data_IF_492031552110
#
_entry.id   IF_492031552110
#
_cell.length_a   1.000
_cell.length_b   1.000
_cell.length_c   1.000
_cell.angle_alpha   90.00
_cell.angle_beta   90.00
_cell.angle_gamma   90.00
#
_symmetry.space_group_name_H-M   'P 1'
#
loop_
_entity.id
_entity.type
_entity.pdbx_description
1 polymer ?
#
# COMPACT_ATOMS: atom_id res chain seq x y z
N UNK A 1 -7.49 17.31 -4.13
CA UNK A 1 -6.43 16.86 -4.91
C UNK A 1 -5.95 15.59 -4.41
N UNK A 2 -5.71 14.69 -5.47
CA UNK A 2 -5.26 13.33 -4.84
C UNK A 2 -4.09 12.60 -4.83
N UNK A 3 -3.51 12.55 -3.60
CA UNK A 3 -1.77 12.65 -3.08
C UNK A 3 -2.10 10.91 -3.66
N UNK A 4 -0.79 10.90 -3.99
CA UNK A 4 -0.10 8.90 -4.83
C UNK A 4 0.88 9.10 -4.56
N UNK A 5 1.19 8.06 -3.56
CA UNK A 5 2.58 7.27 -3.44
C UNK A 5 2.64 6.14 -4.39
N UNK A 6 3.83 5.60 -4.72
CA UNK A 6 4.12 4.51 -5.48
C UNK A 6 5.21 3.68 -5.02
N UNK A 7 5.21 2.16 -4.94
CA UNK A 7 6.53 1.37 -4.44
C UNK A 7 6.70 0.01 -5.51
N UNK A 8 7.54 0.11 -5.74
CA UNK A 8 8.30 -1.10 -6.24
C UNK A 8 8.46 -2.35 -4.99
N UNK A 9 8.08 -3.61 -5.13
CA UNK A 9 8.53 -3.79 -3.71
C UNK A 9 9.62 -4.99 -3.67
N UNK A 10 10.42 -5.07 -2.63
CA UNK A 10 11.37 -5.46 -2.27
C UNK A 10 11.09 -6.97 -1.89
N UNK A 11 12.21 -7.50 -0.91
CA UNK A 11 11.95 -8.81 -0.78
C UNK A 11 11.26 -8.39 1.05
N UNK A 12 12.25 -7.50 1.25
CA UNK A 12 11.22 -7.23 2.92
C UNK A 12 9.84 -6.61 3.01
N UNK A 13 9.63 -5.88 1.50
CA UNK A 13 8.30 -5.76 1.72
C UNK A 13 7.16 -6.80 1.48
N UNK A 14 7.67 -7.82 0.96
CA UNK A 14 7.20 -8.93 0.07
C UNK A 14 6.69 -9.86 1.51
N UNK A 15 7.74 -9.89 2.65
CA UNK A 15 7.89 -11.15 3.27
C UNK A 15 7.34 -10.23 5.00
N UNK A 16 7.43 -9.04 4.90
CA UNK A 16 7.64 -9.08 6.61
C UNK A 16 6.99 -7.57 6.97
N UNK A 17 6.95 -6.29 6.37
CA UNK A 17 6.04 -5.32 6.08
C UNK A 17 6.52 -4.16 4.86
N UNK A 18 5.16 -3.33 4.47
CA UNK A 18 5.55 -1.91 3.40
C UNK A 18 6.38 -1.15 4.54
N UNK A 19 7.51 -0.82 3.52
CA UNK A 19 8.03 0.71 4.02
C UNK A 19 7.24 2.00 2.91
N UNK A 20 7.07 2.78 4.02
CA UNK A 20 6.38 3.90 2.77
C UNK A 20 7.73 5.18 2.53
N UNK A 21 6.80 5.83 1.72
CA UNK A 21 7.89 7.47 1.72
C UNK A 21 7.69 7.84 2.61
N UNK A 22 8.69 8.33 3.44
CA UNK A 22 8.27 9.51 4.60
C UNK A 22 7.17 10.46 4.70
N UNK A 23 7.78 11.25 3.24
CA UNK A 23 7.05 12.33 2.94
C UNK A 23 5.53 11.92 2.50
N UNK A 24 5.17 10.72 2.00
CA UNK A 24 4.05 10.48 1.99
C UNK A 24 2.97 10.29 3.45
N UNK A 25 3.75 9.45 4.61
CA UNK A 25 3.48 9.24 5.91
C UNK A 25 3.06 10.68 6.36
N UNK A 26 4.35 11.99 6.22
CA UNK A 26 3.96 13.06 7.37
C UNK A 26 2.65 14.02 6.74
N UNK A 27 2.68 13.97 5.27
CA UNK A 27 1.46 14.83 4.61
C UNK A 27 0.12 14.18 4.51
N UNK A 28 -0.03 12.95 4.59
CA UNK A 28 -1.31 11.94 3.97
C UNK A 28 -1.98 11.36 4.43
N UNK A 29 -1.15 10.25 5.78
CA UNK A 29 -1.68 9.82 7.11
C UNK A 29 -2.62 10.68 8.33
N UNK A 30 -3.17 10.24 9.02
CA UNK A 30 -3.37 10.59 9.78
C UNK A 30 -2.34 10.67 11.32
N UNK A 31 -2.95 11.55 11.83
CA UNK A 31 -1.64 12.28 12.74
C UNK A 31 -1.14 11.07 13.96
N UNK A 32 -0.13 10.55 14.50
CA UNK A 32 0.17 9.60 15.65
C UNK A 32 -0.02 10.18 16.91
N UNK A 33 -0.74 11.53 17.41
CA UNK A 33 -0.72 12.04 18.57
C UNK A 33 -0.04 11.69 19.69
N UNK A 34 1.12 11.02 19.86
CA UNK A 34 2.16 10.52 20.98
C UNK A 34 1.87 9.12 20.71
N UNK A 35 1.40 8.27 20.05
CA UNK A 35 1.24 6.69 19.39
C UNK A 35 2.25 6.77 18.80
N UNK A 36 2.47 4.99 18.53
CA UNK A 36 3.41 4.59 17.39
C UNK A 36 3.19 4.17 16.39
N UNK A 37 1.64 4.03 16.23
CA UNK A 37 0.71 3.25 15.33
C UNK A 37 -0.44 3.91 14.85
N UNK A 38 -0.54 3.99 13.66
CA UNK A 38 -2.01 4.55 13.37
C UNK A 38 -2.93 3.75 12.27
N UNK A 39 -4.05 3.16 12.26
CA UNK A 39 -4.91 2.46 11.47
C UNK A 39 -5.68 3.68 10.55
N UNK A 40 -5.62 2.86 9.06
CA UNK A 40 -6.60 3.75 8.67
C UNK A 40 -7.07 2.18 7.30
N UNK A 41 -8.04 2.99 6.82
CA UNK A 41 -8.67 1.86 5.79
C UNK A 41 -8.39 2.95 4.50
N UNK A 42 -8.64 1.36 3.44
CA UNK A 42 -8.12 1.97 2.36
C UNK A 42 -8.94 0.61 1.39
N UNK A 43 -9.56 1.68 0.02
CA UNK A 43 -10.68 0.86 -0.55
C UNK A 43 -10.01 0.51 -1.87
N UNK A 44 -9.58 -1.41 -1.86
CA UNK A 44 -9.22 -1.85 -3.24
C UNK A 44 -9.65 -1.51 -4.56
N UNK A 45 -8.87 -0.71 -5.00
CA UNK A 45 -9.34 -0.12 -7.05
C UNK A 45 -9.95 -1.30 -7.45
N UNK A 46 -9.44 -2.41 -7.27
CA UNK A 46 -9.60 -3.34 -8.41
C UNK A 46 -10.71 -4.03 -7.80
N UNK A 47 -10.75 -4.66 -6.44
CA UNK A 47 -12.40 -5.19 -6.41
C UNK A 47 -13.34 -4.53 -5.13
N UNK A 48 -13.32 -3.43 -4.74
CA UNK A 48 -13.50 -2.54 -4.05
C UNK A 48 -14.00 -2.87 -2.50
N UNK A 49 -13.12 -3.25 -1.86
CA UNK A 49 -13.28 -4.63 -0.70
C UNK A 49 -11.99 -3.25 0.04
N UNK A 50 -12.66 -3.29 1.24
CA UNK A 50 -11.87 -2.26 2.29
C UNK A 50 -10.87 -2.94 2.87
N UNK A 51 -9.63 -2.83 2.96
CA UNK A 51 -8.51 -3.32 3.95
C UNK A 51 -8.63 -2.23 4.97
N UNK A 52 -8.15 -2.64 6.25
CA UNK A 52 -7.42 -2.00 7.35
C UNK A 52 -6.20 -2.40 7.47
N UNK A 53 -5.19 -0.92 7.33
CA UNK A 53 -3.97 -1.32 7.48
C UNK A 53 -3.49 -0.47 8.44
N UNK A 54 -2.32 -1.02 9.70
CA UNK A 54 -2.09 -0.14 10.58
C UNK A 54 -0.58 0.55 10.24
N UNK A 55 -0.61 1.56 10.16
CA UNK A 55 1.04 2.45 9.97
C UNK A 55 1.92 2.50 11.26
N UNK A 56 2.99 2.03 10.97
CA UNK A 56 3.73 1.91 12.62
C UNK A 56 5.02 2.88 12.51
N UNK A 57 5.32 3.26 13.37
CA UNK A 57 7.11 4.61 13.19
C UNK A 57 7.39 3.83 14.77
N UNK A 58 8.80 3.27 14.10
CA UNK A 58 9.93 2.90 15.27
C UNK A 58 10.09 4.00 16.22
N UNK A 59 10.12 3.81 16.95
CA UNK A 59 10.37 4.92 18.81
C UNK A 59 11.96 5.52 18.78
N UNK A 60 12.72 4.43 17.88
CA UNK A 60 13.94 5.23 18.61
C UNK A 60 14.37 4.88 17.43
N UNK A 61 15.99 5.70 16.67
CA UNK A 61 16.54 5.56 15.64
C UNK A 61 15.54 6.23 14.40
N UNK A 62 15.98 6.20 13.10
CA UNK A 62 15.30 7.15 12.00
C UNK A 62 14.26 6.27 12.21
N UNK A 63 13.04 7.20 12.50
CA UNK A 63 11.60 6.83 11.96
C UNK A 63 11.12 6.83 10.89
N UNK A 64 11.09 5.11 10.23
CA UNK A 64 10.89 4.64 8.72
C UNK A 64 8.94 4.34 8.67
N UNK A 65 8.20 4.69 8.44
CA UNK A 65 6.93 4.36 8.36
C UNK A 65 6.65 3.06 7.74
N UNK A 66 6.03 2.21 8.29
CA UNK A 66 6.12 0.86 7.46
C UNK A 66 4.63 0.55 8.04
N UNK A 67 4.38 -0.08 6.77
CA UNK A 67 2.08 -0.94 7.08
C UNK A 67 3.08 -2.13 7.72
N UNK A 68 2.50 -2.10 8.89
CA UNK A 68 2.38 -3.65 9.44
C UNK A 68 1.68 -4.71 9.27
N UNK A 69 0.40 -4.42 10.31
CA UNK A 69 -0.71 -5.12 10.20
C UNK A 69 -1.71 -4.19 8.75
N UNK A 70 -2.24 -6.02 8.51
CA UNK A 70 -3.39 -5.82 7.21
C UNK A 70 -2.23 -5.95 5.68
N UNK A 71 -1.05 -5.51 5.87
CA UNK A 71 -0.29 -5.39 4.99
C UNK A 71 0.23 -6.78 4.21
N UNK A 72 0.35 -7.60 4.71
CA UNK A 72 0.40 -9.03 4.52
C UNK A 72 -0.56 -10.03 3.38
N UNK A 73 -1.63 -9.74 4.66
CA UNK A 73 -2.55 -10.75 4.03
C UNK A 73 -2.85 -9.57 2.84
N UNK A 74 -2.82 -8.74 2.55
CA UNK A 74 -3.27 -7.70 1.18
C UNK A 74 -2.44 -8.04 0.36
N UNK A 75 -1.08 -8.67 0.59
CA UNK A 75 -0.37 -8.75 -0.23
C UNK A 75 -0.35 -10.35 -0.86
N UNK A 76 -0.64 -11.28 0.21
CA UNK A 76 -0.81 -12.68 -0.19
C UNK A 76 -2.26 -12.79 -1.20
N UNK A 77 -3.32 -11.68 -0.66
CA UNK A 77 -4.68 -11.83 -1.41
C UNK A 77 -3.94 -11.47 -3.04
N UNK A 78 -3.13 -10.97 -2.68
CA UNK A 78 -2.74 -10.04 -4.61
C UNK A 78 -1.93 -10.57 -5.09
N UNK A 79 -1.65 -11.98 -4.32
CA UNK A 79 -0.01 -12.76 -5.02
C UNK A 79 1.24 -11.81 -5.19
N UNK A 80 1.57 -10.86 -4.39
CA UNK A 80 2.27 -9.55 -4.87
C UNK A 80 3.93 -10.83 -4.68
N UNK A 81 4.54 -10.14 -5.69
CA UNK A 81 6.09 -10.41 -5.34
C UNK A 81 7.00 -9.92 -5.46
N UNK A 82 8.19 -10.00 -5.51
CA UNK A 82 9.24 -8.71 -5.35
C UNK A 82 9.29 -8.49 -7.05
N UNK A 83 9.31 -7.15 -7.32
CA UNK A 83 9.33 -6.36 -8.49
C UNK A 83 8.19 -6.07 -8.57
N UNK A 84 6.56 -6.65 -8.22
CA UNK A 84 5.89 -5.77 -8.44
C UNK A 84 5.86 -4.40 -7.60
N UNK A 85 4.19 -3.64 -8.18
CA UNK A 85 4.32 -1.98 -7.77
C UNK A 85 2.89 -2.24 -6.93
N UNK A 86 2.71 -1.14 -5.32
CA UNK A 86 1.71 -1.38 -5.07
C UNK A 86 1.55 0.73 -5.17
N UNK A 87 0.64 1.11 -4.88
CA UNK A 87 0.16 2.69 -5.20
C UNK A 87 -0.95 2.35 -4.17
N UNK A 88 -0.57 3.98 -3.21
CA UNK A 88 -1.43 4.48 -2.23
C UNK A 88 -1.81 5.79 -2.20
N UNK A 89 -3.08 6.38 -2.30
CA UNK A 89 -3.77 7.27 -2.80
C UNK A 89 -4.21 7.87 -1.64
N UNK A 90 -4.22 9.13 -1.29
CA UNK A 90 -5.21 9.74 -0.85
C UNK A 90 -6.30 10.60 -1.09
N UNK A 91 -7.53 11.09 -1.31
CA UNK A 91 -8.47 11.51 -2.36
C UNK A 91 -8.25 13.02 -1.24
N UNK A 92 -7.39 14.12 -1.35
CA UNK A 92 -8.21 15.31 -0.46
C UNK A 92 -7.84 14.97 1.22
N UNK A 93 -6.48 15.10 1.44
CA UNK A 93 -5.50 14.59 2.41
C UNK A 93 -6.27 16.22 3.61
N UNK A 94 -6.69 17.29 3.00
CA UNK A 94 -7.37 17.92 4.62
C UNK A 94 -8.29 17.56 4.53
N UNK A 95 -9.34 16.38 3.70
CA UNK A 95 -10.39 16.56 4.49
C UNK A 95 -10.98 16.13 5.92
N UNK A 96 -11.88 16.03 6.54
CA UNK A 96 -12.35 15.80 8.04
C UNK A 96 -11.83 14.29 7.91
N UNK A 97 -12.67 13.61 6.70
CA UNK A 97 -12.13 12.22 7.05
C UNK A 97 -11.72 11.95 5.44
N UNK A 98 -10.55 11.67 5.90
CA UNK A 98 -9.69 11.33 4.37
C UNK A 98 -9.54 9.75 3.33
N UNK A 99 -10.39 9.74 2.57
CA UNK A 99 -10.25 8.33 1.55
C UNK A 99 -8.98 7.76 0.99
N UNK A 100 -8.73 6.78 1.65
CA UNK A 100 -7.70 6.17 0.94
C UNK A 100 -8.05 5.08 0.09
N UNK A 101 -7.02 5.08 -0.72
CA UNK A 101 -7.12 3.70 -2.14
C UNK A 101 -5.70 3.20 -2.23
N UNK A 102 -5.66 1.57 -2.29
CA UNK A 102 -4.67 0.90 -2.84
C UNK A 102 -4.87 0.46 -3.86
N UNK A 103 -4.11 -0.10 -5.34
CA UNK A 103 -3.98 -0.40 -6.04
C UNK A 103 -2.39 -1.05 -6.40
N UNK A 104 -2.75 -2.78 -6.51
CA UNK A 104 -1.59 -3.48 -6.76
C UNK A 104 -1.59 -3.41 -8.67
N UNK A 105 -0.14 -3.27 -8.96
CA UNK A 105 0.04 -3.35 -10.10
C UNK A 105 1.12 -4.61 -9.80
N UNK A 106 0.80 -5.38 -11.08
CA UNK A 106 2.05 -6.71 -11.30
C UNK A 106 3.36 -6.26 -12.43
N UNK A 107 4.43 -6.49 -12.30
CA UNK A 107 4.85 -6.35 -13.11
C UNK A 107 4.93 -7.22 -14.33
N UNK A 108 5.14 -6.36 -15.64
CA UNK A 108 4.97 -7.66 -16.64
C UNK A 108 7.08 -7.52 -17.27
N UNK A 109 6.78 -8.35 -17.77
CA UNK A 109 7.95 -8.36 -18.81
C UNK A 109 7.92 -9.15 -20.08
N UNK A 110 8.94 -8.56 -21.08
CA UNK A 110 8.76 -9.53 -22.31
C UNK A 110 10.23 -9.88 -22.60
N UNK A 111 10.73 -10.90 -22.70
CA UNK A 111 12.05 -11.34 -22.86
C UNK A 111 12.97 -11.12 -21.74
N UNK A 112 12.87 -10.78 -20.77
CA UNK A 112 13.49 -10.72 -19.41
C UNK A 112 13.85 -8.92 -19.43
N UNK A 113 13.08 -7.67 -20.27
CA UNK A 113 13.02 -6.78 -19.90
C UNK A 113 11.81 -6.15 -19.29
N UNK A 114 11.83 -5.51 -18.64
CA UNK A 114 10.48 -4.72 -17.93
C UNK A 114 9.82 -3.82 -19.18
N UNK A 115 8.83 -3.86 -18.75
CA UNK A 115 8.02 -3.32 -20.05
C UNK A 115 6.94 -2.41 -19.05
N UNK A 116 6.31 -2.61 -18.27
CA UNK A 116 5.91 -1.54 -17.69
C UNK A 116 4.90 -3.10 -16.06
N UNK A 117 3.69 -2.09 -16.17
CA UNK A 117 2.69 -2.79 -14.52
C UNK A 117 1.83 -2.91 -15.23
N UNK A 118 0.94 -4.12 -14.59
CA UNK A 118 -0.96 -3.79 -15.21
C UNK A 118 -1.51 -3.87 -13.81
N UNK A 119 -2.32 -3.78 -13.65
CA UNK A 119 -3.41 -3.87 -12.62
C UNK A 119 -3.41 -4.87 -12.55
N UNK A 120 -3.63 -5.62 -11.07
CA UNK A 120 -3.74 -7.19 -10.59
C UNK A 120 -5.02 -7.49 -10.15
N UNK A 121 -6.03 -7.64 -11.18
CA UNK A 121 -7.62 -7.91 -11.42
C UNK A 121 -7.74 -9.58 -11.43
N UNK A 122 -8.14 -9.62 -9.93
CA UNK A 122 -8.67 -11.26 -9.50
C UNK A 122 -10.22 -11.18 -9.88
N UNK A 123 -10.20 -11.99 -10.43
CA UNK A 123 -11.59 -12.58 -11.12
C UNK A 123 -12.52 -12.99 -9.75
N UNK A 124 -13.75 -12.65 -9.46
CA UNK A 124 -14.39 -13.27 -8.35
C UNK A 124 -14.61 -14.82 -8.51
N UNK A 125 -14.56 -15.05 -7.24
CA UNK A 125 -14.23 -16.96 -7.37
C UNK A 125 -15.38 -17.59 -8.12
N UNK A 126 -16.59 -17.22 -8.75
CA UNK A 126 -17.94 -17.38 -9.29
C UNK A 126 -17.69 -17.66 -10.69
N UNK A 127 -16.63 -17.31 -11.17
CA UNK A 127 -16.56 -16.73 -12.74
C UNK A 127 -16.05 -18.74 -12.93
N UNK A 128 -16.72 -18.93 -14.05
CA UNK A 128 -16.52 -20.39 -13.95
C UNK A 128 -15.14 -20.58 -14.88
#
# INVERSE_FOLDING_TARGET
MMTTCSKILSKTDTSKALSLPTKFFKYSLPSFKGGHAVSFQAIDESTGLVWTFQCSVRKEGHPKPVLSKGWLAFARSKKLKVGDKIKLSVLDPTAAVPSYRVRAEKEVKIFGAIFGYSPIIIAPSNIP
#
